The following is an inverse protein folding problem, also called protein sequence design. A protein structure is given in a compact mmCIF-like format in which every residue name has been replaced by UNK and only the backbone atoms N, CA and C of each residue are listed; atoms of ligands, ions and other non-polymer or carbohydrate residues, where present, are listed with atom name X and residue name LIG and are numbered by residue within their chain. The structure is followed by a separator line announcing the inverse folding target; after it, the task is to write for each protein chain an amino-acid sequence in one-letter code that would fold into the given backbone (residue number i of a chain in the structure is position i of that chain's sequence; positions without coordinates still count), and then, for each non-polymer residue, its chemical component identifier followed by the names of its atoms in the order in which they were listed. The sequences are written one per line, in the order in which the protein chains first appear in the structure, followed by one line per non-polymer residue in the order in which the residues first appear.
data_IF_774126125000
#
_entry.id   IF_774126125000
#
_cell.length_a   1.000
_cell.length_b   1.000
_cell.length_c   1.000
_cell.angle_alpha   90.00
_cell.angle_beta   90.00
_cell.angle_gamma   90.00
#
_symmetry.space_group_name_H-M   'P 1'
#
loop_
_entity.id
_entity.type
_entity.pdbx_description
1 polymer ?
#
# COMPACT_ATOMS: atom_id res chain seq x y z
N UNK A 1 0.61 18.30 -33.68
CA UNK A 1 -0.93 18.30 -33.17
C UNK A 1 -1.61 17.08 -33.20
N UNK A 2 -2.02 17.02 -32.07
CA UNK A 2 -2.61 17.91 -31.24
C UNK A 2 -2.47 16.59 -29.90
N UNK A 3 -2.20 17.11 -28.22
CA UNK A 3 -1.73 16.27 -27.26
C UNK A 3 -2.47 15.07 -26.74
N UNK A 4 -2.65 14.43 -26.19
CA UNK A 4 -3.40 12.96 -25.03
C UNK A 4 -4.29 14.33 -24.45
N UNK A 5 -5.56 13.97 -24.54
CA UNK A 5 -6.06 14.78 -23.54
C UNK A 5 -6.19 14.09 -22.35
N UNK A 6 -5.96 13.36 -21.60
CA UNK A 6 -6.66 12.50 -20.62
C UNK A 6 -6.72 12.76 -18.68
N UNK A 7 -6.59 14.13 -18.85
CA UNK A 7 -6.76 15.11 -17.83
C UNK A 7 -8.20 15.91 -17.78
N UNK A 8 -8.38 16.10 -18.72
CA UNK A 8 -9.75 17.32 -19.00
C UNK A 8 -10.63 16.27 -18.43
N UNK A 9 -11.26 15.26 -19.05
CA UNK A 9 -12.30 14.60 -18.70
C UNK A 9 -12.28 14.47 -16.75
N UNK A 10 -11.27 14.06 -16.48
CA UNK A 10 -10.99 13.99 -14.92
C UNK A 10 -11.60 15.18 -14.21
N UNK A 11 -11.15 16.56 -14.60
CA UNK A 11 -11.50 17.54 -14.04
C UNK A 11 -13.11 17.88 -14.27
N UNK A 12 -13.15 17.96 -15.60
CA UNK A 12 -14.87 17.75 -15.79
C UNK A 12 -16.27 17.01 -15.04
N UNK A 13 -15.63 15.63 -14.82
CA UNK A 13 -16.33 14.60 -14.06
C UNK A 13 -16.03 14.78 -12.00
N UNK A 14 -14.66 15.77 -11.56
CA UNK A 14 -15.07 15.98 -10.55
C UNK A 14 -15.55 16.93 -10.40
N UNK A 15 -15.88 17.95 -11.18
CA UNK A 15 -16.82 19.42 -10.56
C UNK A 15 -18.28 18.76 -11.16
N UNK A 16 -18.87 18.05 -11.99
CA UNK A 16 -20.24 17.29 -11.54
C UNK A 16 -20.29 16.84 -10.55
N UNK A 17 -19.49 15.67 -9.86
CA UNK A 17 -19.33 15.01 -8.65
C UNK A 17 -19.96 15.89 -7.56
N UNK A 18 -18.59 16.89 -7.64
CA UNK A 18 -19.27 18.59 -6.38
C UNK A 18 -20.42 18.99 -6.57
N UNK A 19 -20.70 19.39 -7.67
CA UNK A 19 -22.08 20.01 -8.13
C UNK A 19 -23.31 19.41 -7.93
N UNK A 20 -23.40 17.66 -8.09
CA UNK A 20 -24.15 16.78 -7.92
C UNK A 20 -24.59 16.32 -6.21
N UNK A 21 -23.18 17.06 -5.51
CA UNK A 21 -23.16 16.50 -3.52
C UNK A 21 -23.67 17.72 -3.14
N UNK A 22 -23.41 18.79 -4.06
CA UNK A 22 -24.36 20.06 -3.47
C UNK A 22 -25.64 19.89 -3.82
N UNK A 23 -25.99 19.79 -4.33
CA UNK A 23 -27.43 19.70 -5.32
C UNK A 23 -28.70 18.84 -4.14
N UNK A 24 -27.55 17.90 -3.37
CA UNK A 24 -28.88 16.99 -2.69
C UNK A 24 -29.85 15.99 -3.43
N UNK A 25 -29.57 16.35 -5.01
CA UNK A 25 -29.96 15.29 -6.04
C UNK A 25 -29.47 13.48 -5.41
N UNK A 26 -30.84 12.89 -5.96
CA UNK A 26 -30.29 11.59 -6.68
C UNK A 26 -29.78 11.81 -7.54
N UNK A 27 -28.65 10.48 -7.87
CA UNK A 27 -28.10 10.80 -9.85
C UNK A 27 -28.36 10.44 -10.19
N UNK A 28 -29.82 9.80 -10.64
CA UNK A 28 -30.51 9.67 -11.89
C UNK A 28 -31.47 11.22 -11.66
N UNK A 29 -31.55 11.72 -11.41
CA UNK A 29 -32.08 13.36 -11.19
C UNK A 29 -31.07 14.25 -11.76
N UNK A 30 -29.88 14.32 -11.20
CA UNK A 30 -29.09 15.34 -11.68
C UNK A 30 -28.83 14.53 -13.39
N UNK A 31 -28.08 13.78 -13.35
CA UNK A 31 -27.83 12.92 -15.30
C UNK A 31 -29.61 13.98 -15.87
N UNK A 32 -30.48 13.59 -15.49
CA UNK A 32 -31.36 14.16 -16.17
C UNK A 32 -31.46 15.48 -15.98
N UNK A 33 -31.19 16.01 -15.26
CA UNK A 33 -31.38 17.77 -15.99
C UNK A 33 -30.07 18.39 -16.24
N UNK A 34 -29.06 17.52 -16.44
CA UNK A 34 -27.94 18.20 -16.94
C UNK A 34 -27.19 17.38 -18.16
N UNK A 35 -28.29 16.72 -18.73
CA UNK A 35 -28.09 15.82 -19.85
C UNK A 35 -26.16 14.70 -19.67
N UNK A 36 -26.48 14.28 -18.55
CA UNK A 36 -25.51 13.59 -18.41
C UNK A 36 -26.08 11.59 -18.69
N UNK A 37 -24.39 11.08 -19.12
CA UNK A 37 -24.75 9.78 -19.01
C UNK A 37 -24.58 8.64 -17.94
N UNK A 38 -25.63 8.48 -17.56
CA UNK A 38 -25.56 7.33 -16.05
C UNK A 38 -24.81 6.83 -15.75
N UNK A 39 -24.57 5.77 -16.53
CA UNK A 39 -23.87 4.83 -16.45
C UNK A 39 -22.22 5.50 -16.30
N UNK A 40 -22.02 6.32 -17.25
CA UNK A 40 -20.82 7.10 -17.39
C UNK A 40 -20.07 7.81 -15.98
N UNK A 41 -21.31 8.37 -15.51
CA UNK A 41 -21.95 9.40 -14.11
C UNK A 41 -20.96 8.41 -13.23
N UNK A 42 -22.14 7.08 -12.94
CA UNK A 42 -21.87 6.40 -11.99
C UNK A 42 -20.34 5.99 -11.36
N UNK A 43 -19.71 5.73 -12.67
CA UNK A 43 -18.42 5.43 -12.81
C UNK A 43 -17.60 6.32 -12.29
N UNK A 44 -17.70 7.59 -12.74
CA UNK A 44 -16.97 8.44 -12.49
C UNK A 44 -17.02 8.86 -10.72
N UNK A 45 -18.05 9.22 -10.07
CA UNK A 45 -18.83 9.27 -8.82
C UNK A 45 -18.22 7.69 -8.02
N UNK A 46 -17.84 6.56 -8.60
CA UNK A 46 -17.56 5.35 -7.60
C UNK A 46 -15.74 5.73 -7.66
N UNK A 47 -15.32 6.47 -9.07
CA UNK A 47 -13.87 6.52 -9.07
C UNK A 47 -13.34 7.34 -7.83
N UNK A 48 -13.99 8.54 -8.14
CA UNK A 48 -13.55 9.53 -7.20
C UNK A 48 -13.69 9.59 -5.66
N UNK A 49 -15.12 8.85 -5.34
CA UNK A 49 -14.93 8.09 -4.04
C UNK A 49 -14.19 7.47 -3.19
N UNK A 50 -13.48 6.62 -4.66
CA UNK A 50 -12.35 5.95 -4.36
C UNK A 50 -11.02 6.81 -3.76
N UNK A 51 -11.00 7.86 -4.57
CA UNK A 51 -9.65 8.76 -4.43
C UNK A 51 -9.57 9.26 -3.37
N UNK A 52 -10.68 9.61 -2.37
CA UNK A 52 -11.00 10.35 -1.40
C UNK A 52 -10.61 9.83 0.19
N UNK A 53 -10.76 8.22 -0.10
CA UNK A 53 -10.47 7.40 1.22
C UNK A 53 -9.14 6.96 0.88
N UNK A 54 -8.64 7.03 1.69
CA UNK A 54 -7.23 6.06 2.23
C UNK A 54 -7.61 4.64 1.68
N UNK A 55 -6.88 4.15 0.60
CA UNK A 55 -7.01 2.65 -0.02
C UNK A 55 -7.38 1.77 1.05
N UNK A 56 -8.41 1.74 1.94
CA UNK A 56 -9.28 0.54 2.30
C UNK A 56 -9.81 -0.25 1.11
N UNK A 57 -8.73 -1.25 0.55
CA UNK A 57 -8.81 -2.09 -0.46
C UNK A 57 -10.19 -2.66 -0.31
N UNK A 58 -10.98 -2.59 -1.70
CA UNK A 58 -12.30 -3.78 -1.32
C UNK A 58 -11.30 -4.92 -0.88
N UNK A 59 -11.90 -5.24 -0.16
CA UNK A 59 -11.20 -6.88 0.29
C UNK A 59 -11.53 -7.67 -0.55
N UNK A 60 -10.66 -8.11 -1.64
CA UNK A 60 -10.69 -8.93 -2.40
C UNK A 60 -10.56 -10.28 -1.89
N UNK A 61 -11.94 -10.98 -2.18
CA UNK A 61 -11.91 -12.30 -2.35
C UNK A 61 -10.64 -13.03 -3.25
N UNK A 62 -9.43 -13.14 -2.70
CA UNK A 62 -8.48 -13.61 -3.21
C UNK A 62 -7.00 -13.75 -2.31
N UNK A 63 -6.25 -14.44 -2.44
CA UNK A 63 -5.09 -14.62 -1.47
C UNK A 63 -4.02 -13.88 -1.45
N UNK A 64 -4.21 -13.10 0.18
CA UNK A 64 -3.52 -12.21 0.54
C UNK A 64 -1.82 -12.62 0.28
N UNK A 65 -0.77 -11.86 -0.37
CA UNK A 65 0.48 -12.64 -0.30
C UNK A 65 0.80 -12.03 1.24
N UNK A 66 1.56 -13.81 1.83
CA UNK A 66 2.11 -13.50 2.93
C UNK A 66 3.56 -13.80 2.88
N UNK A 67 3.86 -12.40 3.41
CA UNK A 67 5.11 -12.30 3.38
C UNK A 67 6.02 -13.23 4.24
N UNK A 68 6.64 -14.17 3.88
CA UNK A 68 6.92 -15.38 5.00
C UNK A 68 8.60 -14.44 5.70
N UNK A 69 8.56 -14.13 6.63
CA UNK A 69 9.40 -13.82 7.76
C UNK A 69 10.71 -14.27 7.05
N UNK A 70 11.77 -14.10 7.19
CA UNK A 70 13.00 -14.02 6.78
C UNK A 70 13.45 -15.67 7.43
N UNK A 71 14.05 -16.57 7.35
CA UNK A 71 14.81 -17.44 8.17
C UNK A 71 15.65 -17.23 8.80
N UNK A 72 14.80 -17.03 10.16
CA UNK A 72 15.98 -16.16 11.55
C UNK A 72 16.48 -17.39 11.77
N UNK A 73 18.03 -17.25 10.93
CA UNK A 73 19.29 -17.66 11.18
C UNK A 73 19.62 -17.31 12.62
N UNK A 74 19.37 -18.56 13.36
CA UNK A 74 19.16 -19.36 14.71
C UNK A 74 20.57 -19.15 14.83
N UNK A 75 21.10 -18.20 15.86
CA UNK A 75 22.76 -17.69 15.47
C UNK A 75 23.17 -16.70 16.84
N UNK A 76 23.68 -17.90 17.41
CA UNK A 76 24.42 -17.12 18.77
C UNK A 76 24.68 -15.67 18.79
N UNK A 77 24.75 -15.06 20.01
CA UNK A 77 25.65 -14.04 19.69
C UNK A 77 26.35 -13.60 20.74
N UNK A 78 27.82 -13.05 20.71
CA UNK A 78 28.83 -12.88 21.16
C UNK A 78 29.47 -11.19 21.44
N UNK A 79 28.82 -10.46 22.73
CA UNK A 79 29.08 -9.30 22.98
C UNK A 79 30.52 -9.23 23.70
N UNK A 80 31.19 -8.89 23.24
CA UNK A 80 32.69 -8.27 23.77
C UNK A 80 32.65 -7.17 24.86
N UNK A 81 34.06 -7.21 26.00
CA UNK A 81 34.26 -6.36 26.58
C UNK A 81 34.00 -4.97 26.62
N UNK A 82 34.27 -4.23 24.88
CA UNK A 82 33.91 -2.84 25.06
C UNK A 82 32.69 -2.90 24.25
N UNK A 83 31.39 -3.49 24.49
CA UNK A 83 30.17 -3.60 24.19
C UNK A 83 29.89 -3.94 22.21
N UNK A 84 30.52 -4.70 22.13
CA UNK A 84 30.17 -5.53 20.55
C UNK A 84 29.80 -6.45 20.33
N UNK A 85 28.40 -6.64 19.89
CA UNK A 85 27.77 -8.24 19.59
C UNK A 85 27.78 -8.93 18.58
N UNK A 86 28.11 -10.06 18.22
CA UNK A 86 28.17 -11.36 17.48
C UNK A 86 27.15 -12.34 17.50
N UNK A 87 26.10 -12.18 16.96
CA UNK A 87 24.85 -13.05 16.33
C UNK A 87 25.39 -14.03 15.27
N UNK A 88 25.01 -14.93 15.67
CA UNK A 88 25.35 -16.48 14.42
C UNK A 88 25.08 -17.69 14.79
N UNK A 89 26.12 -18.17 16.04
CA UNK A 89 26.57 -19.50 16.26
C UNK A 89 25.55 -20.53 16.22
N UNK A 90 25.57 -21.36 15.24
CA UNK A 90 25.19 -22.97 15.47
C UNK A 90 26.25 -23.98 15.39
N UNK A 91 26.01 -25.19 14.94
CA UNK A 91 26.97 -26.33 15.17
C UNK A 91 28.24 -26.58 14.20
N UNK A 92 27.90 -25.47 13.05
CA UNK A 92 28.60 -25.31 12.04
C UNK A 92 30.24 -24.24 12.56
N UNK A 93 30.08 -23.63 13.15
CA UNK A 93 30.53 -22.31 13.99
C UNK A 93 30.77 -22.05 15.40
N UNK A 94 30.88 -23.16 15.80
CA UNK A 94 31.15 -23.45 17.56
C UNK A 94 32.32 -23.83 18.19
N UNK A 95 33.28 -24.15 17.46
CA UNK A 95 34.73 -24.05 17.67
C UNK A 95 35.12 -23.13 17.33
N UNK A 96 34.96 -22.28 16.58
CA UNK A 96 35.04 -20.65 16.02
C UNK A 96 35.13 -19.61 17.10
N UNK A 97 33.05 -20.06 17.65
CA UNK A 97 33.12 -18.82 18.80
C UNK A 97 33.88 -19.04 20.09
N UNK A 98 34.72 -20.41 20.44
CA UNK A 98 35.64 -20.64 20.71
C UNK A 98 36.71 -20.21 21.23
N UNK A 99 37.26 -20.40 19.87
CA UNK A 99 38.66 -19.45 19.93
C UNK A 99 38.31 -18.31 19.89
N UNK A 100 37.61 -17.37 19.25
CA UNK A 100 37.37 -15.97 19.52
C UNK A 100 36.94 -15.75 21.19
N UNK A 101 36.58 -16.27 22.51
CA UNK A 101 36.18 -15.91 23.15
C UNK A 101 37.83 -16.01 23.94
N UNK A 102 38.51 -16.97 23.56
CA UNK A 102 39.65 -17.55 24.28
C UNK A 102 40.69 -16.56 24.11
N UNK A 103 40.69 -15.46 23.02
CA UNK A 103 41.28 -14.40 23.02
C UNK A 103 41.19 -13.22 23.72
N UNK A 104 39.84 -13.31 23.81
CA UNK A 104 39.55 -11.88 24.94
C UNK A 104 39.78 -12.29 26.50
N UNK A 105 40.82 -13.09 26.71
CA UNK A 105 41.28 -13.59 28.09
C UNK A 105 42.75 -13.05 28.37
#
# INVERSE_FOLDING_TARGET
MTTSNSNDSSLYWQQHVAAWQDSGLTQRAYCAQRWLSYPSFGYWARKLRRTDKPMVQPRAKGFVPVTLAAPVVSGLSLVLPDGLEIRGIGPDNVSMARQLLGCLA
#
